data_IF_025648617204
#
_entry.id   IF_025648617204
#
_cell.length_a   1.000
_cell.length_b   1.000
_cell.length_c   1.000
_cell.angle_alpha   90.00
_cell.angle_beta   90.00
_cell.angle_gamma   90.00
#
_symmetry.space_group_name_H-M   'P 1'
#
loop_
_entity.id
_entity.type
_entity.pdbx_description
1 polymer ?
#
# COMPACT_ATOMS: atom_id res chain seq x y z
N UNK A 1 -11.12 -11.48 38.03
CA UNK A 1 -11.54 -12.47 39.06
C UNK A 1 -12.03 -13.37 38.69
N UNK A 2 -11.97 -14.71 39.20
CA UNK A 2 -12.56 -15.80 39.61
C UNK A 2 -13.97 -15.66 40.27
N UNK A 3 -15.49 -16.36 39.70
CA UNK A 3 -16.00 -16.55 40.74
C UNK A 3 -16.07 -18.08 40.52
N UNK A 4 -16.23 -18.47 41.71
CA UNK A 4 -16.74 -19.80 41.84
C UNK A 4 -18.04 -20.12 42.05
N UNK A 5 -18.82 -21.29 41.59
CA UNK A 5 -20.24 -21.20 41.82
C UNK A 5 -20.47 -23.03 41.99
N UNK A 6 -20.70 -22.82 43.17
CA UNK A 6 -21.55 -24.32 43.88
C UNK A 6 -22.61 -24.51 43.18
N UNK A 7 -22.67 -25.92 42.29
CA UNK A 7 -23.76 -26.84 42.00
C UNK A 7 -24.01 -27.49 43.54
N UNK A 8 -25.46 -28.32 43.36
CA UNK A 8 -26.20 -28.79 44.24
C UNK A 8 -25.57 -30.33 44.66
N UNK A 9 -24.54 -31.12 43.98
CA UNK A 9 -24.07 -32.19 44.73
C UNK A 9 -22.68 -32.01 45.03
N UNK A 10 -22.15 -30.97 45.55
CA UNK A 10 -21.00 -30.88 46.56
C UNK A 10 -19.92 -30.83 45.58
N UNK A 11 -19.44 -30.65 44.38
CA UNK A 11 -18.38 -31.29 43.27
C UNK A 11 -17.93 -29.73 42.53
N UNK A 12 -16.66 -29.36 43.61
CA UNK A 12 -16.18 -28.45 42.49
C UNK A 12 -15.67 -28.63 41.15
N UNK A 13 -16.45 -28.09 40.23
CA UNK A 13 -15.91 -28.27 38.93
C UNK A 13 -14.99 -26.58 38.34
N UNK A 14 -13.62 -27.57 38.19
CA UNK A 14 -12.92 -26.31 37.89
C UNK A 14 -13.04 -25.67 36.67
N UNK A 15 -13.91 -24.74 36.04
CA UNK A 15 -14.11 -24.44 34.96
C UNK A 15 -13.04 -23.64 34.23
N UNK A 16 -12.20 -24.25 33.96
CA UNK A 16 -10.96 -23.76 32.91
C UNK A 16 -11.36 -22.54 32.06
N UNK A 17 -11.39 -20.66 32.34
CA UNK A 17 -11.23 -19.94 31.55
C UNK A 17 -11.37 -20.80 30.17
N UNK A 18 -12.56 -20.68 29.14
CA UNK A 18 -12.52 -20.50 27.50
C UNK A 18 -11.85 -19.55 27.35
N UNK A 19 -10.36 -19.93 26.77
CA UNK A 19 -9.75 -18.51 26.73
C UNK A 19 -10.43 -17.81 25.20
N UNK A 20 -11.27 -16.84 25.57
CA UNK A 20 -11.77 -15.65 24.50
C UNK A 20 -10.70 -15.91 23.42
N UNK A 21 -11.05 -16.45 21.94
CA UNK A 21 -10.25 -16.06 21.11
C UNK A 21 -10.02 -14.53 20.77
N UNK A 22 -10.89 -13.72 21.16
CA UNK A 22 -11.13 -12.28 20.73
C UNK A 22 -9.25 -11.65 21.33
N UNK A 23 -8.88 -12.58 22.38
CA UNK A 23 -7.57 -12.02 22.18
C UNK A 23 -6.36 -11.62 21.15
N UNK A 24 -6.19 -12.62 20.21
CA UNK A 24 -5.93 -12.49 18.70
C UNK A 24 -6.24 -12.08 17.73
N UNK A 25 -7.08 -11.15 17.88
CA UNK A 25 -7.68 -10.37 16.90
C UNK A 25 -7.42 -8.74 16.98
N UNK A 26 -7.24 -8.40 17.69
CA UNK A 26 -6.84 -6.98 18.99
C UNK A 26 -5.72 -6.59 18.18
N UNK A 27 -4.78 -7.14 17.59
CA UNK A 27 -3.06 -7.05 17.89
C UNK A 27 -2.94 -7.03 16.20
N UNK A 28 -3.46 -7.55 15.41
CA UNK A 28 -3.29 -6.68 13.90
C UNK A 28 -3.90 -5.34 13.70
N UNK A 29 -4.92 -5.00 14.36
CA UNK A 29 -5.79 -3.93 14.58
C UNK A 29 -5.36 -2.62 14.69
N UNK A 30 -4.03 -2.98 15.11
CA UNK A 30 -2.86 -1.77 15.82
C UNK A 30 -1.90 -1.63 14.31
N UNK A 31 -1.84 -2.08 13.27
CA UNK A 31 -1.63 -1.72 11.84
C UNK A 31 -2.52 -1.01 11.32
N UNK A 32 -3.83 -1.00 11.08
CA UNK A 32 -4.30 -0.18 10.36
C UNK A 32 -5.07 0.99 11.30
N UNK A 33 -4.66 2.17 10.31
CA UNK A 33 -5.12 3.30 11.21
C UNK A 33 -5.85 4.48 10.22
N UNK A 34 -6.96 4.25 9.55
CA UNK A 34 -7.93 4.70 8.67
C UNK A 34 -7.91 6.26 9.50
N UNK A 35 -8.39 7.12 8.17
CA UNK A 35 -9.13 9.04 8.72
C UNK A 35 -10.29 8.35 8.63
N UNK A 36 -10.73 9.12 10.14
CA UNK A 36 -11.94 9.16 10.78
C UNK A 36 -12.58 8.00 11.04
N UNK A 37 -11.76 7.09 11.52
CA UNK A 37 -12.33 5.97 12.88
C UNK A 37 -13.43 5.01 11.71
N UNK A 38 -13.12 4.95 10.35
CA UNK A 38 -14.37 3.83 9.62
C UNK A 38 -14.12 2.67 9.78
N UNK A 39 -14.85 1.45 9.76
CA UNK A 39 -14.53 0.26 9.86
C UNK A 39 -13.52 -0.37 8.48
N UNK A 40 -12.71 -1.34 9.03
CA UNK A 40 -11.63 -2.14 8.33
C UNK A 40 -12.36 -2.99 7.58
N UNK A 41 -12.14 -3.22 5.96
CA UNK A 41 -12.42 -4.07 5.03
C UNK A 41 -12.01 -5.22 5.87
N UNK A 42 -12.74 -6.58 4.84
CA UNK A 42 -11.92 -8.25 5.30
C UNK A 42 -10.95 -8.06 5.05
N UNK A 43 -10.76 -7.51 3.81
CA UNK A 43 -9.70 -7.35 2.72
C UNK A 43 -8.44 -6.49 3.55
N UNK A 44 -8.80 -5.34 3.82
CA UNK A 44 -7.65 -4.71 5.01
C UNK A 44 -6.97 -5.46 6.23
N UNK A 45 -8.06 -5.84 6.94
CA UNK A 45 -8.11 -7.00 7.86
C UNK A 45 -6.62 -8.05 7.27
N UNK A 46 -6.83 -8.92 6.08
CA UNK A 46 -6.23 -9.74 6.06
C UNK A 46 -4.96 -9.25 5.51
N UNK A 47 -4.61 -8.16 5.31
CA UNK A 47 -3.18 -7.27 5.21
C UNK A 47 -2.63 -7.04 6.20
N UNK A 48 -3.40 -6.17 7.08
CA UNK A 48 -3.04 -6.15 8.97
C UNK A 48 -2.47 -7.57 9.39
N UNK A 49 -2.98 -8.80 9.13
CA UNK A 49 -2.69 -9.87 9.75
C UNK A 49 -1.25 -10.59 9.07
N UNK A 50 -1.32 -9.91 7.99
CA UNK A 50 -0.30 -10.75 6.68
C UNK A 50 1.10 -9.72 7.51
N UNK A 51 0.95 -8.05 7.01
CA UNK A 51 2.12 -7.29 8.26
C UNK A 51 2.57 -8.15 9.75
N UNK A 52 1.68 -8.07 10.16
CA UNK A 52 1.59 -8.55 12.00
C UNK A 52 2.44 -10.21 11.79
N UNK A 53 2.03 -10.83 11.27
CA UNK A 53 2.96 -12.20 10.92
C UNK A 53 4.59 -11.98 10.59
N UNK A 54 4.23 -11.31 9.30
CA UNK A 54 6.09 -10.72 9.57
C UNK A 54 6.35 -10.15 10.20
N UNK A 55 6.11 -9.20 11.60
CA UNK A 55 6.42 -8.87 12.23
C UNK A 55 7.11 -9.61 13.10
N UNK A 56 5.91 -11.13 13.51
CA UNK A 56 6.37 -12.23 14.42
C UNK A 56 7.57 -13.12 13.89
N UNK A 57 7.67 -13.12 12.11
CA UNK A 57 8.13 -14.26 11.46
C UNK A 57 10.01 -13.67 11.19
N UNK A 58 10.11 -12.58 11.37
CA UNK A 58 11.14 -12.18 11.08
C UNK A 58 12.04 -10.89 12.01
N UNK A 59 12.88 -11.86 12.48
CA UNK A 59 13.64 -10.65 13.63
C UNK A 59 14.64 -9.25 13.24
N UNK A 60 14.62 -9.40 11.38
CA UNK A 60 15.75 -8.36 11.13
C UNK A 60 14.31 -7.22 10.58
N UNK A 61 13.03 -7.75 10.66
CA UNK A 61 12.20 -6.35 10.29
C UNK A 61 11.22 -6.30 11.06
N UNK A 62 11.15 -6.34 12.38
CA UNK A 62 10.65 -6.37 13.45
C UNK A 62 11.03 -5.04 14.08
N UNK A 63 11.67 -4.80 14.19
CA UNK A 63 12.23 -3.30 15.08
C UNK A 63 11.96 -2.17 13.66
N UNK A 64 12.02 -2.68 12.46
CA UNK A 64 11.29 -1.87 11.48
C UNK A 64 10.11 -1.56 11.26
N UNK A 65 8.94 -2.59 11.42
CA UNK A 65 7.58 -2.62 11.34
C UNK A 65 6.57 -2.57 12.36
N UNK A 66 7.16 -2.69 13.84
CA UNK A 66 6.38 -2.42 15.02
C UNK A 66 5.92 -0.84 15.04
N UNK A 67 6.23 -0.20 14.17
CA UNK A 67 6.20 1.37 14.56
C UNK A 67 5.37 1.67 12.87
N UNK A 68 5.43 0.78 12.41
CA UNK A 68 4.66 1.14 10.97
C UNK A 68 3.31 0.69 10.92
N UNK A 69 2.44 1.22 10.28
CA UNK A 69 0.87 1.56 10.27
C UNK A 69 0.65 1.35 8.87
N UNK A 70 -0.86 1.03 8.26
CA UNK A 70 -1.33 1.10 6.67
C UNK A 70 -2.53 2.35 7.51
N UNK A 71 -2.80 2.89 6.20
CA UNK A 71 -4.62 3.65 6.08
C UNK A 71 -5.28 2.54 6.04
N UNK A 72 -4.85 2.12 4.79
CA UNK A 72 -6.19 1.12 3.59
C UNK A 72 -5.13 0.39 2.89
N UNK A 73 -6.40 -0.88 2.47
CA UNK A 73 -5.39 -1.57 1.44
C UNK A 73 -6.68 -1.33 0.05
N UNK A 74 -6.36 -1.59 -1.22
CA UNK A 74 -7.13 -1.46 -2.27
C UNK A 74 -6.82 -2.96 -3.29
N UNK A 75 -7.54 -4.25 -3.71
CA UNK A 75 -7.21 -4.90 -4.98
C UNK A 75 -7.86 -4.23 -6.01
N UNK A 76 -6.69 -4.19 -7.07
CA UNK A 76 -7.07 -4.00 -8.55
C UNK A 76 -6.55 -4.67 -9.94
N UNK A 77 -7.57 -4.93 -9.96
CA UNK A 77 -7.44 -5.58 -11.95
C UNK A 77 -6.80 -4.98 -12.06
N UNK A 78 -6.04 -5.96 -12.66
CA UNK A 78 -4.61 -6.03 -14.08
C UNK A 78 -5.44 -6.71 -15.16
N UNK A 79 -4.48 -6.40 -16.38
CA UNK A 79 -4.85 -6.93 -17.62
C UNK A 79 -4.34 -8.89 -17.16
N UNK A 80 -4.93 -9.62 -18.09
CA UNK A 80 -4.86 -10.97 -17.98
C UNK A 80 -5.41 -11.58 -16.81
N UNK A 81 -6.14 -11.33 -15.87
CA UNK A 81 -6.93 -11.88 -14.97
C UNK A 81 -5.88 -11.91 -13.85
N UNK A 82 -5.22 -10.93 -13.54
CA UNK A 82 -4.49 -10.52 -12.80
C UNK A 82 -4.66 -9.65 -11.57
N UNK A 83 -4.48 -9.61 -10.48
CA UNK A 83 -4.87 -8.45 -9.44
C UNK A 83 -3.24 -8.17 -8.82
N UNK A 84 -3.26 -6.70 -8.71
CA UNK A 84 -2.12 -5.85 -7.84
C UNK A 84 -3.17 -5.63 -6.47
N UNK A 85 -2.32 -5.60 -5.44
CA UNK A 85 -2.48 -5.37 -4.44
C UNK A 85 -1.60 -3.72 -4.12
N UNK A 86 -2.55 -2.83 -3.74
CA UNK A 86 -2.65 -1.29 -3.46
C UNK A 86 -2.09 -1.07 -1.98
N UNK A 87 -1.36 -1.10 -1.51
CA UNK A 87 -1.24 -0.34 0.11
C UNK A 87 -0.99 0.73 0.54
N UNK A 88 -1.83 1.62 0.87
CA UNK A 88 -1.79 3.03 1.07
C UNK A 88 -1.47 3.30 2.88
N UNK A 89 -0.08 4.29 2.51
CA UNK A 89 1.26 4.07 3.45
C UNK A 89 0.78 5.58 3.97
N UNK A 90 0.85 5.68 5.50
CA UNK A 90 1.00 7.23 6.57
C UNK A 90 2.02 7.82 5.22
N UNK A 91 2.05 9.35 4.60
CA UNK A 91 2.80 10.19 4.22
C UNK A 91 4.22 10.38 5.24
N UNK A 92 3.64 10.77 6.09
CA UNK A 92 4.66 10.41 7.54
C UNK A 92 5.73 9.29 7.64
N UNK A 93 5.36 8.15 7.26
CA UNK A 93 5.76 7.26 7.64
C UNK A 93 6.40 6.54 6.34
N UNK A 94 6.18 7.08 4.77
CA UNK A 94 6.70 7.36 4.05
C UNK A 94 8.37 6.54 3.80
N UNK A 95 9.42 7.96 4.24
CA UNK A 95 10.70 7.10 4.15
C UNK A 95 10.72 5.79 4.78
N UNK A 96 10.88 5.19 5.75
CA UNK A 96 10.44 4.39 6.42
C UNK A 96 10.37 3.34 5.73
N UNK A 97 9.05 2.98 4.87
CA UNK A 97 8.54 2.14 3.99
C UNK A 97 9.71 1.91 2.80
N UNK A 98 10.17 3.13 2.48
CA UNK A 98 10.65 2.68 1.14
C UNK A 98 12.28 2.62 2.00
N UNK A 99 13.00 2.24 2.79
CA UNK A 99 13.86 1.68 3.36
C UNK A 99 13.67 0.44 3.15
N UNK A 100 12.48 -0.22 3.86
CA UNK A 100 12.42 -1.56 3.98
C UNK A 100 11.81 -2.18 2.33
N UNK A 101 10.94 -1.46 1.66
CA UNK A 101 10.27 -1.79 0.31
C UNK A 101 10.62 -3.01 -0.24
N UNK A 102 11.74 -3.39 -0.90
CA UNK A 102 12.49 -4.56 -1.36
C UNK A 102 11.96 -5.93 -0.75
N UNK A 103 12.32 -5.72 0.90
CA UNK A 103 12.01 -6.95 1.46
C UNK A 103 10.69 -7.34 1.54
N UNK A 104 10.01 -5.88 2.17
CA UNK A 104 8.90 -6.17 2.57
C UNK A 104 7.50 -6.64 1.27
N UNK A 105 7.97 -6.27 0.19
CA UNK A 105 7.20 -6.72 -1.01
C UNK A 105 7.31 -7.66 -1.26
N UNK A 106 9.22 -8.68 -1.11
CA UNK A 106 9.19 -9.96 -1.65
C UNK A 106 8.07 -10.87 -0.74
N UNK A 107 7.66 -10.82 1.01
CA UNK A 107 7.70 -11.27 1.54
C UNK A 107 6.12 -11.45 1.56
N UNK A 108 5.75 -10.00 1.36
CA UNK A 108 4.03 -10.26 0.96
C UNK A 108 3.47 -10.86 -0.46
N UNK A 109 4.04 -10.87 -1.09
CA UNK A 109 3.73 -11.27 -2.47
C UNK A 109 4.39 -12.84 -2.66
N UNK A 110 4.51 -13.43 -1.80
CA UNK A 110 5.09 -14.96 -1.51
C UNK A 110 3.41 -14.73 -0.46
N UNK A 111 2.70 -14.24 0.55
CA UNK A 111 1.75 -14.55 1.14
C UNK A 111 0.39 -14.36 0.33
N UNK A 112 0.74 -13.28 -0.49
CA UNK A 112 -0.51 -13.26 -1.53
C UNK A 112 -0.84 -13.57 -2.86
N UNK A 113 -0.02 -14.87 -2.33
CA UNK A 113 0.11 -16.19 -3.49
C UNK A 113 0.55 -15.49 -5.52
N UNK A 114 1.73 -14.67 -4.95
CA UNK A 114 2.30 -13.91 -6.26
C UNK A 114 1.79 -13.02 -6.32
N UNK A 115 0.59 -12.67 -6.39
CA UNK A 115 -0.29 -11.35 -6.75
C UNK A 115 0.94 -10.21 -6.68
N UNK A 116 1.37 -9.12 -7.34
CA UNK A 116 2.00 -7.87 -7.35
C UNK A 116 1.47 -7.03 -6.03
N UNK A 117 2.53 -6.65 -5.37
CA UNK A 117 2.16 -5.48 -3.90
C UNK A 117 2.40 -4.67 -4.49
N UNK A 118 2.11 -3.11 -4.88
CA UNK A 118 2.43 -2.07 -4.16
C UNK A 118 2.10 -1.00 -3.19
N UNK A 119 3.68 -0.52 -2.72
CA UNK A 119 2.85 0.52 -1.73
C UNK A 119 2.79 2.09 -2.12
N UNK A 120 2.17 2.53 -1.84
CA UNK A 120 1.41 3.83 -2.51
C UNK A 120 1.55 4.97 -1.04
N UNK A 121 1.82 6.22 -0.99
CA UNK A 121 1.48 7.17 0.29
C UNK A 121 0.31 7.59 -0.09
N UNK A 122 -0.57 7.93 1.52
CA UNK A 122 -1.87 8.41 1.14
C UNK A 122 -1.70 10.16 1.12
N UNK A 123 -1.50 11.01 -0.15
CA UNK A 123 -1.48 11.86 -0.44
C UNK A 123 -2.63 12.69 -0.69
N UNK A 124 -3.25 13.88 0.35
CA UNK A 124 -4.27 14.75 0.25
C UNK A 124 -4.23 15.64 -0.91
N UNK A 125 -5.03 15.97 -1.58
CA UNK A 125 -4.92 17.03 -2.79
C UNK A 125 -6.09 17.56 -2.36
N UNK A 126 -5.19 19.07 -2.23
CA UNK A 126 -6.86 20.65 -2.39
C UNK A 126 -7.43 20.96 -3.22
N UNK A 127 -8.28 20.97 -3.54
CA UNK A 127 -8.57 22.34 -4.26
C UNK A 127 -8.09 23.21 -4.69
N UNK A 128 -8.11 23.95 -6.40
CA UNK A 128 -7.74 25.22 -6.41
C UNK A 128 -8.68 26.16 -5.45
N UNK A 129 -8.17 26.82 -4.52
CA UNK A 129 -8.71 28.52 -3.92
C UNK A 129 -9.70 29.39 -5.31
N UNK A 130 -10.81 29.59 -4.82
CA UNK A 130 -11.82 30.38 -5.55
C UNK A 130 -11.04 31.98 -5.73
N UNK A 131 -11.13 32.09 -6.81
CA UNK A 131 -10.61 33.76 -7.31
C UNK A 131 -11.29 34.55 -5.92
N UNK A 132 -10.20 35.52 -5.28
CA UNK A 132 -10.33 35.87 -3.84
C UNK A 132 -10.35 36.17 -2.65
N UNK A 133 -10.11 34.14 -2.32
CA UNK A 133 -9.60 33.79 -1.31
C UNK A 133 -8.37 33.82 -0.87
N UNK A 134 -7.84 34.26 0.77
CA UNK A 134 -6.70 34.74 1.17
C UNK A 134 -6.18 33.17 1.09
N UNK A 135 -6.93 32.49 1.29
CA UNK A 135 -5.87 30.79 1.91
C UNK A 135 -5.27 30.58 0.37
N UNK A 136 -4.33 30.60 0.59
CA UNK A 136 -3.14 30.04 -0.20
C UNK A 136 -3.00 28.10 0.05
N UNK A 137 -2.81 27.41 -1.43
CA UNK A 137 -3.26 26.17 -1.39
C UNK A 137 -1.50 25.99 -1.07
N UNK A 138 -0.76 24.85 -0.65
CA UNK A 138 0.72 24.27 -0.63
C UNK A 138 1.12 24.16 -1.85
N UNK A 139 1.90 24.12 -2.42
CA UNK A 139 2.27 23.44 -3.68
C UNK A 139 2.41 21.96 -4.28
N UNK A 140 2.91 21.19 -2.52
CA UNK A 140 2.82 19.99 -2.62
C UNK A 140 1.61 19.29 -2.34
N UNK A 141 0.22 20.04 -2.28
CA UNK A 141 -0.86 19.55 -2.41
C UNK A 141 -1.61 19.80 -3.50
N UNK A 142 -0.55 20.10 -4.78
CA UNK A 142 -1.25 20.03 -6.08
C UNK A 142 -1.85 18.94 -6.59
N UNK A 143 -2.71 19.12 -7.85
CA UNK A 143 -3.16 17.54 -8.30
C UNK A 143 -1.46 17.36 -9.24
N UNK A 144 -1.29 18.27 -9.84
CA UNK A 144 0.16 17.40 -10.77
C UNK A 144 1.13 17.54 -9.68
N UNK A 145 1.73 18.40 -8.64
CA UNK A 145 2.53 17.74 -7.54
C UNK A 145 2.21 16.23 -7.17
N UNK A 146 1.11 15.72 -6.95
CA UNK A 146 0.73 15.07 -6.46
C UNK A 146 0.73 13.27 -6.98
N UNK A 147 0.09 13.34 -8.41
CA UNK A 147 0.38 12.81 -9.48
C UNK A 147 1.84 11.98 -9.75
N UNK A 148 2.68 13.33 -9.95
CA UNK A 148 4.00 12.67 -10.33
C UNK A 148 4.75 11.99 -8.88
N UNK A 149 4.57 12.64 -7.44
CA UNK A 149 4.74 11.83 -6.23
C UNK A 149 4.22 10.33 -6.71
N UNK A 150 3.00 10.18 -6.56
CA UNK A 150 2.24 9.18 -6.85
C UNK A 150 3.10 8.51 -8.22
N UNK A 151 3.26 8.83 -9.03
CA UNK A 151 4.44 7.71 -10.28
C UNK A 151 5.49 7.34 -9.66
N UNK A 152 6.09 7.84 -8.75
CA UNK A 152 7.66 7.92 -8.09
C UNK A 152 7.08 6.63 -7.15
N UNK A 153 6.39 6.58 -6.26
CA UNK A 153 6.11 5.48 -5.00
C UNK A 153 5.71 4.44 -5.88
N UNK A 154 5.06 4.65 -7.07
CA UNK A 154 4.47 3.10 -7.83
C UNK A 154 5.57 2.76 -8.24
N UNK A 155 6.50 3.24 -8.66
CA UNK A 155 7.93 2.37 -9.70
C UNK A 155 9.10 1.99 -8.98
N UNK A 156 9.23 2.57 -7.66
CA UNK A 156 9.89 1.50 -6.57
C UNK A 156 9.93 0.27 -6.52
N UNK A 157 11.17 -0.29 -6.78
CA UNK A 157 12.38 0.43 -6.53
C UNK A 157 13.04 0.90 -7.77
N UNK A 158 12.09 0.67 -8.71
CA UNK A 158 13.48 1.49 -10.14
C UNK A 158 13.08 3.19 -9.84
N UNK A 159 14.01 3.65 -10.35
CA UNK A 159 13.83 5.13 -10.61
C UNK A 159 13.32 5.72 -11.88
N UNK A 160 13.25 6.97 -12.47
CA UNK A 160 12.52 7.43 -13.25
C UNK A 160 12.98 8.08 -14.01
N UNK A 161 14.04 7.84 -15.23
CA UNK A 161 14.81 8.57 -15.57
C UNK A 161 14.46 9.86 -16.63
N UNK A 162 13.16 9.58 -17.05
CA UNK A 162 12.53 10.60 -18.30
C UNK A 162 10.74 10.01 -18.13
N UNK A 163 10.04 11.64 -18.85
CA UNK A 163 9.22 11.65 -19.10
C UNK A 163 8.72 12.14 -20.11
N UNK A 164 7.94 11.36 -20.88
CA UNK A 164 7.13 12.39 -22.31
C UNK A 164 5.94 12.10 -22.34
N UNK A 165 5.26 12.98 -22.51
CA UNK A 165 3.95 13.16 -22.77
C UNK A 165 3.75 13.21 -24.63
N UNK A 166 3.22 12.09 -25.29
CA UNK A 166 2.92 11.82 -26.48
C UNK A 166 1.28 12.67 -26.51
N UNK A 167 0.56 13.34 -27.32
CA UNK A 167 -0.35 13.65 -28.25
C UNK A 167 -0.97 13.45 -29.27
N UNK A 168 -1.39 12.62 -29.09
CA UNK A 168 -2.45 11.61 -30.74
C UNK A 168 -3.10 13.02 -31.02
N UNK A 169 -3.12 12.90 -32.54
CA UNK A 169 -4.65 13.06 -33.42
C UNK A 169 -5.92 13.19 -32.96
N UNK A 170 -6.26 11.98 -32.34
CA UNK A 170 -7.31 12.08 -31.64
C UNK A 170 -7.61 12.65 -29.96
N UNK A 171 -6.62 13.80 -29.51
CA UNK A 171 -6.64 14.37 -28.37
C UNK A 171 -6.26 13.30 -27.40
N UNK A 172 -6.44 12.19 -27.38
CA UNK A 172 -5.81 11.40 -26.15
C UNK A 172 -4.45 11.52 -25.87
N UNK A 173 -3.49 11.64 -24.63
CA UNK A 173 -2.68 11.60 -24.25
C UNK A 173 -2.04 10.58 -23.66
N UNK A 174 -1.01 10.02 -24.15
CA UNK A 174 0.16 8.79 -23.39
C UNK A 174 1.22 9.73 -22.67
N UNK A 175 1.39 9.03 -21.84
CA UNK A 175 2.47 9.40 -20.77
C UNK A 175 3.27 8.36 -21.11
N UNK A 176 4.58 8.31 -21.34
CA UNK A 176 5.70 7.47 -21.48
C UNK A 176 6.41 8.04 -20.51
N UNK A 177 6.69 7.41 -19.69
CA UNK A 177 7.90 7.17 -18.53
C UNK A 177 8.50 5.91 -18.68
N UNK A 178 10.15 6.45 -18.76
CA UNK A 178 11.54 6.00 -18.75
C UNK A 178 11.94 5.46 -17.49
N UNK A 179 12.37 4.36 -17.29
CA UNK A 179 12.48 3.58 -15.92
C UNK A 179 14.07 3.45 -16.21
N UNK A 180 15.64 3.88 -15.42
CA UNK A 180 16.32 3.06 -14.98
C UNK A 180 16.42 1.43 -15.75
N UNK A 181 17.27 1.45 -16.78
CA UNK A 181 17.66 -0.16 -17.50
C UNK A 181 18.23 -0.80 -16.18
N UNK A 182 19.04 -0.60 -15.41
CA UNK A 182 19.70 -1.19 -14.29
C UNK A 182 18.71 -2.22 -13.70
N UNK A 183 17.72 -1.67 -13.14
CA UNK A 183 16.71 -1.99 -12.40
C UNK A 183 15.46 -3.33 -13.28
N UNK A 184 15.72 -3.56 -14.76
CA UNK A 184 15.24 -3.69 -15.62
C UNK A 184 14.73 -5.21 -15.51
N UNK A 185 15.39 -5.91 -14.88
CA UNK A 185 15.24 -7.79 -14.63
C UNK A 185 14.32 -7.63 -13.13
N UNK A 186 14.20 -6.67 -12.25
CA UNK A 186 13.46 -6.67 -11.22
C UNK A 186 12.25 -6.15 -11.50
N UNK A 187 12.09 -5.10 -12.50
CA UNK A 187 10.55 -4.46 -12.94
C UNK A 187 10.36 -4.89 -13.44
N UNK A 188 10.52 -5.30 -14.82
CA UNK A 188 9.92 -5.73 -15.47
C UNK A 188 8.27 -6.48 -15.85
N UNK A 189 8.26 -7.74 -14.90
CA UNK A 189 7.10 -8.48 -14.48
C UNK A 189 6.44 -7.72 -14.55
N UNK A 190 6.16 -6.42 -13.53
CA UNK A 190 5.41 -5.89 -13.18
C UNK A 190 4.84 -4.21 -13.61
N UNK A 191 5.27 -4.05 -14.83
CA UNK A 191 5.14 -2.71 -15.75
C UNK A 191 3.51 -2.56 -15.82
N UNK A 192 3.15 -3.95 -16.38
CA UNK A 192 1.67 -3.51 -16.70
C UNK A 192 0.72 -3.27 -15.51
N UNK A 193 1.00 -4.15 -14.45
CA UNK A 193 0.65 -3.66 -13.11
C UNK A 193 0.50 -2.05 -12.51
N UNK A 194 1.88 -1.49 -12.83
CA UNK A 194 1.96 -0.58 -12.30
C UNK A 194 1.08 0.50 -13.35
N UNK A 195 1.04 0.45 -14.54
CA UNK A 195 0.15 1.13 -15.52
C UNK A 195 -1.36 0.68 -14.89
N UNK A 196 -1.52 0.06 -14.61
CA UNK A 196 -3.34 -0.60 -14.39
C UNK A 196 -3.29 0.21 -13.10
N UNK A 197 -2.74 0.57 -11.97
CA UNK A 197 -2.80 1.27 -10.78
C UNK A 197 -2.47 2.62 -10.64
N UNK A 198 -1.73 2.95 -11.97
CA UNK A 198 -2.18 4.34 -12.05
C UNK A 198 -2.94 5.13 -12.96
N UNK A 199 -3.52 4.24 -13.78
CA UNK A 199 -4.70 4.59 -14.07
C UNK A 199 -6.31 4.71 -13.27
N UNK A 200 -6.30 3.51 -12.47
CA UNK A 200 -6.87 3.32 -11.62
C UNK A 200 -7.19 4.49 -10.76
N UNK A 201 -5.59 4.94 -9.89
CA UNK A 201 -5.69 6.17 -9.01
C UNK A 201 -5.75 7.45 -9.60
N UNK A 202 -5.49 7.58 -10.94
CA UNK A 202 -4.98 9.43 -11.60
C UNK A 202 -5.96 9.20 -12.84
N UNK A 203 -6.85 8.42 -13.17
CA UNK A 203 -7.69 8.40 -14.40
C UNK A 203 -6.88 8.48 -15.73
N UNK A 204 -5.22 8.51 -15.91
CA UNK A 204 -4.31 8.64 -17.00
C UNK A 204 -3.71 8.06 -17.34
N UNK A 205 -3.95 7.52 -18.60
CA UNK A 205 -3.17 6.30 -19.30
C UNK A 205 -0.83 6.61 -19.10
N UNK A 206 -0.46 5.71 -18.45
CA UNK A 206 0.56 5.35 -18.45
C UNK A 206 1.25 4.25 -19.35
N UNK A 207 2.33 4.47 -19.95
CA UNK A 207 3.12 3.36 -20.44
C UNK A 207 4.91 3.34 -20.32
N UNK A 208 5.11 2.43 -19.72
CA UNK A 208 6.80 2.49 -18.58
C UNK A 208 7.49 1.59 -20.02
N UNK A 209 8.79 2.22 -19.95
CA UNK A 209 9.50 1.82 -21.37
C UNK A 209 10.69 1.90 -20.91
N UNK A 210 11.76 1.20 -21.36
CA UNK A 210 13.51 1.24 -20.63
C UNK A 210 13.89 1.92 -21.47
N UNK A 211 14.85 2.86 -21.58
CA UNK A 211 15.21 3.70 -22.53
C UNK A 211 16.26 2.59 -23.34
N UNK A 212 15.89 2.84 -24.98
CA UNK A 212 17.37 1.67 -25.62
C UNK A 212 18.15 2.38 -25.31
N UNK A 213 19.04 1.76 -24.71
CA UNK A 213 21.12 2.37 -24.53
C UNK A 213 21.49 1.81 -26.21
N UNK A 214 21.09 2.65 -26.56
CA UNK A 214 21.97 2.78 -28.32
C UNK A 214 23.47 2.59 -28.10
N UNK A 215 23.98 1.56 -28.30
CA UNK A 215 25.50 1.27 -27.62
C UNK A 215 26.63 1.96 -29.08
#
# INVERSE_FOLDING_TARGET
MAKDQVGPSGTTFYVKPMITLTGLMYTALKKIHKDKDAEASEFEETVAQALFDLENTNSELKSDLKDLYINSALQVDVSGNRKAVVIYVPFRLRKAFRKIQLRLVRELEKKFSGKDVILVANRRILRPPKKGSAVQRPRTRTLTSVHEAMLEDIVLPAEIVGKRTRYRVDGSKIMKVFLDPKERNNTEYKLESFAAVYRKLSGKDVAFEFPITEA
#
